data_IF_303261257022
#
_entry.id   IF_303261257022
#
_cell.length_a   1.000
_cell.length_b   1.000
_cell.length_c   1.000
_cell.angle_alpha   90.00
_cell.angle_beta   90.00
_cell.angle_gamma   90.00
#
_symmetry.space_group_name_H-M   'P 1'
#
loop_
_entity.id
_entity.type
_entity.pdbx_description
1 polymer ?
#
# COMPACT_ATOMS: atom_id res chain seq x y z
N UNK A 1 -2.47 9.29 6.29
CA UNK A 1 -2.66 10.22 5.64
C UNK A 1 -2.46 11.53 6.63
N UNK A 2 -2.92 11.96 7.20
CA UNK A 2 -2.63 13.23 8.49
C UNK A 2 -1.43 13.00 9.14
N UNK A 3 -0.86 11.96 9.91
CA UNK A 3 0.19 11.24 10.32
C UNK A 3 1.89 11.89 9.67
N UNK A 4 1.50 11.16 8.01
CA UNK A 4 2.74 11.28 7.42
C UNK A 4 2.68 12.37 6.83
N UNK A 5 1.51 13.65 6.52
CA UNK A 5 1.66 15.00 6.05
C UNK A 5 1.99 15.78 7.64
N UNK A 6 1.91 15.54 8.81
CA UNK A 6 2.53 16.22 9.58
C UNK A 6 3.54 15.94 10.45
N UNK A 7 3.76 14.68 10.70
CA UNK A 7 5.18 14.18 10.61
C UNK A 7 5.17 14.12 12.43
N UNK A 8 4.13 14.64 13.15
CA UNK A 8 3.71 14.44 14.64
C UNK A 8 3.28 12.85 15.30
N UNK A 9 4.60 12.87 16.26
CA UNK A 9 4.44 11.47 17.06
C UNK A 9 2.86 11.51 17.75
N UNK A 10 2.37 12.62 17.89
CA UNK A 10 0.49 12.74 18.67
C UNK A 10 -0.47 11.89 17.13
N UNK A 11 0.12 12.01 16.35
CA UNK A 11 -0.66 12.06 14.79
C UNK A 11 -0.48 10.57 14.91
N UNK A 12 0.32 9.81 14.79
CA UNK A 12 0.59 8.59 14.63
C UNK A 12 0.57 7.71 15.36
N UNK A 13 0.33 7.83 17.09
CA UNK A 13 -0.41 7.69 18.00
C UNK A 13 -1.67 7.29 17.99
N UNK A 14 -2.69 8.44 17.98
CA UNK A 14 -3.97 8.92 17.50
C UNK A 14 -4.22 7.38 16.06
N UNK A 15 -3.56 7.59 15.19
CA UNK A 15 -3.87 6.62 14.03
C UNK A 15 -3.49 5.28 14.98
N UNK A 16 -2.56 4.86 15.77
CA UNK A 16 -2.41 3.47 15.91
C UNK A 16 -3.70 3.01 17.21
N UNK A 17 -4.34 4.06 17.51
CA UNK A 17 -5.10 3.27 18.62
C UNK A 17 -6.86 3.51 17.60
N UNK A 18 -6.54 3.78 16.66
CA UNK A 18 -7.63 3.73 15.34
C UNK A 18 -7.40 2.32 14.98
N UNK A 19 -6.35 1.58 14.52
CA UNK A 19 -5.88 1.20 13.98
C UNK A 19 -6.33 -0.18 15.08
N UNK A 20 -5.90 0.19 16.99
CA UNK A 20 -6.38 -0.98 17.59
C UNK A 20 -7.81 -1.03 17.47
N UNK A 21 -8.34 0.10 17.50
CA UNK A 21 -9.99 -0.01 17.70
C UNK A 21 -10.30 -1.19 16.15
N UNK A 22 -9.97 -0.40 15.32
CA UNK A 22 -10.50 -1.29 13.88
C UNK A 22 -9.91 -2.86 13.58
N UNK A 23 -9.11 -3.19 14.69
CA UNK A 23 -8.59 -4.57 15.07
C UNK A 23 -9.61 -5.44 15.99
N UNK A 24 -10.07 -4.30 16.77
CA UNK A 24 -11.15 -5.13 17.78
C UNK A 24 -12.46 -5.22 17.12
N UNK A 25 -12.86 -4.72 15.95
CA UNK A 25 -14.24 -4.54 15.37
C UNK A 25 -14.04 -5.38 14.27
N UNK A 26 -13.33 -5.49 13.75
CA UNK A 26 -13.58 -6.20 12.16
C UNK A 26 -11.93 -6.90 11.55
N UNK A 27 -12.65 -8.05 11.07
CA UNK A 27 -10.76 -9.07 10.83
C UNK A 27 -10.35 -8.51 9.58
N UNK A 28 -10.82 -7.34 9.11
CA UNK A 28 -10.40 -7.13 7.56
C UNK A 28 -8.67 -6.13 8.30
N UNK A 29 -8.90 -6.11 9.56
CA UNK A 29 -7.64 -5.38 9.91
C UNK A 29 -6.07 -5.88 9.41
N UNK A 30 -6.62 -7.40 8.58
CA UNK A 30 -5.57 -7.70 7.92
C UNK A 30 -5.07 -7.20 6.63
N UNK A 31 -6.15 -6.69 6.16
CA UNK A 31 -6.48 -5.93 4.86
C UNK A 31 -5.18 -4.68 4.80
N UNK A 32 -5.73 -3.76 6.22
CA UNK A 32 -4.65 -2.43 6.51
C UNK A 32 -3.48 -3.07 6.91
N UNK A 33 -3.15 -3.94 7.83
CA UNK A 33 -2.22 -4.34 7.84
C UNK A 33 -0.81 -4.78 6.70
N UNK A 34 -1.16 -5.00 5.19
CA UNK A 34 -0.63 -5.15 4.11
C UNK A 34 -0.50 -3.82 3.36
N UNK A 35 -1.71 -3.23 3.43
CA UNK A 35 -1.64 -1.99 2.69
C UNK A 35 -0.45 -0.51 3.08
N UNK A 36 -0.87 -1.07 4.05
CA UNK A 36 -0.03 0.21 4.84
C UNK A 36 1.73 0.46 4.62
N UNK A 37 2.54 -0.91 4.63
CA UNK A 37 3.79 -1.60 4.49
C UNK A 37 3.53 -1.20 2.83
N UNK A 38 2.59 -1.88 2.17
CA UNK A 38 2.68 -1.44 1.14
C UNK A 38 2.91 -0.40 0.52
N UNK A 39 2.15 0.71 0.73
CA UNK A 39 2.33 2.05 0.47
C UNK A 39 3.69 2.68 1.20
N UNK A 40 4.86 2.09 1.71
CA UNK A 40 5.81 2.98 2.27
C UNK A 40 6.88 2.02 1.22
N UNK A 41 6.69 0.73 0.89
CA UNK A 41 7.68 0.27 -0.04
C UNK A 41 7.36 1.18 -1.43
N UNK A 42 5.84 1.24 -1.65
CA UNK A 42 6.35 2.19 -2.99
C UNK A 42 6.74 3.58 -3.05
N UNK A 43 6.60 3.78 -1.35
CA UNK A 43 7.19 5.26 -1.72
C UNK A 43 8.95 5.48 -1.14
N UNK A 44 9.35 4.54 -0.84
CA UNK A 44 10.94 4.17 -0.96
C UNK A 44 11.29 3.93 -2.47
N UNK A 45 10.14 3.23 -3.07
CA UNK A 45 10.75 2.70 -4.38
C UNK A 45 10.71 4.13 -5.85
N UNK A 46 9.71 5.07 -5.03
CA UNK A 46 9.44 6.08 -5.88
C UNK A 46 10.43 7.19 -5.68
N UNK A 47 11.41 7.24 -4.65
CA UNK A 47 12.48 7.46 -3.99
C UNK A 47 11.72 9.25 -3.17
N UNK A 48 10.83 8.87 -3.26
CA UNK A 48 9.87 10.16 -1.52
C UNK A 48 10.42 9.72 -0.07
N UNK A 49 11.11 9.50 0.31
CA UNK A 49 11.76 8.47 1.57
C UNK A 49 11.43 9.98 1.94
N UNK A 50 10.73 10.58 3.23
CA UNK A 50 10.59 11.50 4.13
C UNK A 50 11.42 10.60 5.40
N UNK A 51 11.36 11.83 6.70
CA UNK A 51 11.88 11.62 7.77
C UNK A 51 10.46 11.56 8.44
N UNK A 52 9.80 12.46 8.16
CA UNK A 52 7.59 12.10 8.53
C UNK A 52 7.47 10.84 8.51
N UNK A 53 7.71 10.00 7.37
CA UNK A 53 7.55 8.73 6.83
C UNK A 53 7.54 7.56 7.67
N UNK A 54 9.41 7.67 8.23
CA UNK A 54 9.53 6.92 9.06
C UNK A 54 9.40 7.31 10.75
N UNK A 55 8.55 8.43 10.94
CA UNK A 55 8.47 8.70 12.10
C UNK A 55 7.02 8.12 12.59
N UNK A 56 5.95 8.76 11.51
CA UNK A 56 5.09 7.82 11.44
C UNK A 56 4.65 6.34 11.54
N UNK A 57 5.82 5.90 10.66
CA UNK A 57 5.37 4.21 10.69
C UNK A 57 5.96 3.59 11.99
N UNK A 58 7.39 3.91 12.07
CA UNK A 58 7.79 3.82 13.31
C UNK A 58 7.14 3.51 14.90
N UNK A 59 6.30 4.88 14.97
CA UNK A 59 5.50 4.93 16.24
C UNK A 59 4.25 3.83 16.08
N UNK A 60 3.83 4.24 14.83
CA UNK A 60 2.71 3.01 14.30
C UNK A 60 2.94 1.79 15.08
N UNK A 61 4.34 1.19 14.15
CA UNK A 61 5.00 -0.21 14.39
C UNK A 61 4.70 -0.37 16.42
N UNK A 62 5.98 0.90 17.18
CA UNK A 62 5.93 0.33 18.62
C UNK A 62 4.42 0.13 19.12
N UNK A 63 4.04 0.86 19.30
CA UNK A 63 2.36 1.43 19.74
C UNK A 63 1.70 -0.04 19.55
N UNK A 64 1.85 -0.75 18.86
CA UNK A 64 0.23 -1.38 18.08
C UNK A 64 1.04 -2.13 19.16
N UNK A 65 1.60 -3.00 19.99
CA UNK A 65 1.79 -4.35 21.03
C UNK A 65 0.72 -4.64 21.48
N UNK A 66 0.07 -5.49 20.52
CA UNK A 66 -0.94 -6.39 21.33
C UNK A 66 -1.08 -7.90 21.76
N UNK A 67 -0.35 -8.60 22.31
CA UNK A 67 0.11 -9.97 22.07
C UNK A 67 0.94 -10.66 21.42
N UNK A 68 1.32 -11.68 22.12
CA UNK A 68 2.74 -12.54 21.11
C UNK A 68 1.96 -13.24 19.60
N UNK A 69 0.42 -12.82 19.25
CA UNK A 69 0.26 -13.51 17.93
C UNK A 69 0.71 -12.64 16.87
N UNK A 70 1.67 -11.40 17.39
CA UNK A 70 2.13 -10.75 15.90
C UNK A 70 3.49 -10.81 15.48
N UNK A 71 4.52 -11.55 16.58
CA UNK A 71 5.36 -11.44 15.74
C UNK A 71 5.47 -13.18 15.41
N UNK A 72 4.46 -14.17 15.52
CA UNK A 72 4.88 -15.18 15.16
C UNK A 72 4.17 -15.53 14.03
N UNK A 73 2.31 -14.35 14.03
CA UNK A 73 1.84 -14.74 12.12
C UNK A 73 2.52 -14.02 11.20
N UNK A 74 2.54 -15.26 10.15
CA UNK A 74 2.86 -14.73 9.46
C UNK A 74 2.27 -13.64 8.15
N UNK A 75 1.26 -13.08 8.42
CA UNK A 75 -0.08 -12.25 7.92
C UNK A 75 0.82 -10.97 8.51
N UNK A 76 1.51 -11.10 8.99
CA UNK A 76 1.75 -9.29 9.78
C UNK A 76 3.75 -9.29 9.58
N UNK A 77 3.89 -9.97 8.58
CA UNK A 77 5.54 -10.47 8.12
C UNK A 77 5.88 -9.39 7.48
N UNK A 78 5.47 -8.68 6.08
CA UNK A 78 5.09 -7.59 5.48
C UNK A 78 5.38 -6.47 6.40
N UNK A 79 4.42 -6.03 7.04
CA UNK A 79 4.73 -5.14 8.44
C UNK A 79 6.31 -5.20 9.73
N UNK A 80 6.61 -6.16 9.26
CA UNK A 80 7.66 -6.49 10.63
C UNK A 80 8.67 -6.01 9.52
N UNK A 81 9.13 -6.72 8.07
CA UNK A 81 9.69 -6.59 7.44
C UNK A 81 10.00 -5.47 6.97
N UNK A 82 8.71 -4.32 6.51
CA UNK A 82 9.36 -3.12 6.34
C UNK A 82 9.69 -2.23 7.12
N UNK A 83 9.35 -2.62 8.25
CA UNK A 83 10.32 -1.81 9.87
C UNK A 83 11.41 -2.27 9.78
N UNK A 84 11.77 -3.40 9.64
CA UNK A 84 13.05 -3.90 9.89
C UNK A 84 14.37 -3.11 8.64
N UNK A 85 12.96 -2.92 7.45
CA UNK A 85 14.38 -2.35 6.50
C UNK A 85 14.66 -0.94 6.44
N UNK A 86 13.24 -0.57 7.02
CA UNK A 86 13.33 1.43 7.70
C UNK A 86 14.63 1.07 8.36
N UNK A 87 14.20 0.39 9.69
CA UNK A 87 15.24 0.99 10.59
C UNK A 87 17.00 0.50 10.31
N UNK A 88 17.02 -0.01 8.64
CA UNK A 88 18.09 -0.56 8.41
C UNK A 88 19.15 0.43 7.84
N UNK A 89 17.96 1.35 6.82
CA UNK A 89 17.93 2.28 5.88
C UNK A 89 18.15 3.71 6.36
N UNK A 90 17.56 3.86 7.61
CA UNK A 90 18.13 5.33 8.25
C UNK A 90 19.38 4.68 9.09
N UNK A 91 19.95 3.53 9.69
CA UNK A 91 20.81 2.89 10.17
C UNK A 91 22.51 3.83 9.26
N UNK A 92 22.17 2.95 8.39
CA UNK A 92 23.14 3.60 6.81
C UNK A 92 23.36 4.84 6.38
N UNK A 93 21.92 5.65 6.51
CA UNK A 93 21.97 7.07 6.28
C UNK A 93 22.99 7.61 7.61
N UNK A 94 22.25 7.28 8.85
CA UNK A 94 23.27 7.99 10.28
C UNK A 94 24.57 7.71 10.30
N UNK A 95 25.51 6.49 10.18
CA UNK A 95 26.53 5.80 9.69
C UNK A 95 27.53 6.60 8.86
N UNK A 96 26.34 6.62 7.47
CA UNK A 96 27.10 7.68 6.39
C UNK A 96 27.02 8.83 6.50
N UNK A 97 26.31 9.86 7.65
CA UNK A 97 26.43 11.20 7.92
C UNK A 97 27.75 11.24 9.21
N UNK A 98 28.09 10.11 9.64
CA UNK A 98 29.07 10.08 11.13
C UNK A 98 30.64 9.42 10.74
N UNK A 99 30.49 8.98 9.14
CA UNK A 99 32.01 8.75 8.84
C UNK A 99 32.31 9.13 7.40
N UNK A 100 33.91 9.24 7.20
CA UNK A 100 34.47 9.42 5.96
C UNK A 100 33.94 8.43 4.97
N UNK A 101 33.33 9.17 3.64
CA UNK A 101 33.48 8.53 2.72
C UNK A 101 34.08 7.13 2.50
N UNK A 102 35.46 6.99 2.72
CA UNK A 102 36.36 6.07 2.33
C UNK A 102 36.24 4.74 3.76
N UNK A 103 35.67 5.24 4.07
CA UNK A 103 35.91 3.94 5.69
C UNK A 103 34.12 3.67 5.82
N UNK A 104 33.34 4.97 5.30
CA UNK A 104 31.99 4.67 5.34
C UNK A 104 31.91 3.04 3.80
N UNK A 105 32.74 2.95 2.82
CA UNK A 105 32.42 2.12 1.76
C UNK A 105 33.06 0.99 2.35
N UNK A 106 34.38 0.97 2.69
CA UNK A 106 34.64 -0.12 4.20
C UNK A 106 33.91 -0.89 4.67
N UNK A 107 33.22 -0.32 5.74
CA UNK A 107 32.06 -0.70 6.12
C UNK A 107 30.93 -1.19 6.30
N UNK A 108 30.66 -0.61 4.41
CA UNK A 108 29.49 -1.52 4.20
C UNK A 108 29.72 -2.31 3.44
N UNK A 109 30.98 -2.34 2.66
CA UNK A 109 31.64 -3.97 2.44
C UNK A 109 31.74 -4.79 3.24
N UNK A 110 32.07 -4.52 4.34
CA UNK A 110 32.48 -5.68 5.54
C UNK A 110 31.20 -5.97 6.04
N UNK A 111 30.22 -4.69 6.51
CA UNK A 111 28.92 -5.64 7.08
C UNK A 111 27.81 -6.45 6.00
N UNK A 112 28.41 -6.12 4.42
CA UNK A 112 27.59 -6.79 3.54
C UNK A 112 28.01 -8.19 3.31
N UNK A 113 29.27 -8.37 2.97
CA UNK A 113 30.44 -10.14 3.29
C UNK A 113 29.87 -10.28 4.45
N UNK A 114 29.87 -9.78 6.12
CA UNK A 114 29.37 -10.50 7.46
C UNK A 114 27.65 -10.98 7.48
N UNK A 115 26.94 -10.36 6.62
CA UNK A 115 25.23 -10.40 6.35
C UNK A 115 25.31 -12.10 5.48
N UNK A 116 26.02 -11.47 4.53
CA UNK A 116 26.65 -12.52 3.35
C UNK A 116 27.25 -13.74 3.90
N UNK A 117 28.05 -14.05 4.84
CA UNK A 117 28.34 -14.97 5.75
C UNK A 117 27.51 -15.77 6.93
N UNK A 118 26.95 -14.59 7.60
CA UNK A 118 26.09 -14.99 8.81
C UNK A 118 24.80 -15.65 7.79
N UNK A 119 24.29 -15.16 6.85
CA UNK A 119 23.10 -15.76 6.14
C UNK A 119 23.64 -17.22 5.90
N UNK A 120 24.88 -17.37 4.89
CA UNK A 120 24.88 -18.60 4.11
C UNK A 120 25.55 -19.22 5.18
N UNK A 121 25.73 -19.37 6.21
CA UNK A 121 26.13 -20.35 7.68
C UNK A 121 24.75 -20.38 8.11
N UNK A 122 23.49 -19.39 8.47
CA UNK A 122 22.09 -19.57 9.10
C UNK A 122 21.36 -20.87 7.96
N UNK A 123 21.92 -20.37 6.32
CA UNK A 123 20.99 -21.32 5.40
C UNK A 123 21.80 -22.77 5.58
N UNK A 124 22.56 -22.54 5.77
CA UNK A 124 23.39 -24.24 5.92
C UNK A 124 22.80 -24.88 6.75
N UNK A 125 22.83 -24.70 7.95
CA UNK A 125 22.37 -24.85 9.39
C UNK A 125 20.80 -25.19 9.19
N UNK A 126 19.97 -24.41 8.54
CA UNK A 126 18.52 -24.77 8.48
C UNK A 126 18.75 -25.41 7.19
N UNK A 127 19.39 -25.69 6.11
CA UNK A 127 19.31 -27.10 4.74
C UNK A 127 19.77 -28.21 5.80
N UNK A 128 20.77 -28.97 6.62
CA UNK A 128 20.80 -29.69 7.11
C UNK A 128 19.78 -30.12 8.61
N UNK A 129 19.18 -29.20 8.56
CA UNK A 129 17.83 -29.41 9.80
C UNK A 129 16.66 -30.13 9.53
N UNK A 130 16.90 -30.12 7.79
CA UNK A 130 15.74 -30.70 7.00
C UNK A 130 14.34 -30.19 7.12
N UNK A 131 14.18 -28.85 7.85
CA UNK A 131 13.09 -28.35 7.81
C UNK A 131 12.64 -26.62 7.79
N UNK A 132 13.31 -27.34 6.08
CA UNK A 132 13.03 -26.64 5.15
C UNK A 132 11.48 -27.30 3.90
N UNK A 133 10.61 -27.42 4.84
CA UNK A 133 9.26 -26.80 4.07
C UNK A 133 8.94 -25.88 3.09
N UNK A 134 9.53 -25.93 2.59
CA UNK A 134 9.17 -25.08 0.83
C UNK A 134 7.84 -24.29 1.11
N UNK A 135 7.56 -23.12 1.71
CA UNK A 135 6.48 -22.05 1.32
C UNK A 135 5.28 -22.26 1.74
N UNK A 136 5.49 -22.77 3.11
CA UNK A 136 3.89 -23.02 3.68
C UNK A 136 2.72 -23.09 2.68
N UNK A 137 1.83 -23.74 2.38
CA UNK A 137 1.01 -23.90 1.46
C UNK A 137 -0.16 -22.79 1.88
N UNK A 138 -0.26 -22.83 3.16
CA UNK A 138 -0.97 -21.53 3.06
C UNK A 138 -1.27 -19.52 3.09
N UNK A 139 0.26 -20.06 2.81
CA UNK A 139 0.59 -18.27 1.94
C UNK A 139 0.54 -18.40 0.50
N UNK A 140 -0.02 -19.52 -0.11
CA UNK A 140 -0.46 -19.45 -1.38
C UNK A 140 -1.87 -19.21 -1.20
N UNK A 141 -2.89 -20.04 -0.56
CA UNK A 141 -3.90 -20.07 -0.45
C UNK A 141 -4.76 -18.40 -0.09
N UNK A 142 -3.55 -17.99 0.63
CA UNK A 142 -4.16 -16.57 0.96
C UNK A 142 -3.68 -15.50 -0.08
N UNK A 143 -2.76 -15.70 -1.06
CA UNK A 143 -2.47 -14.97 -1.93
C UNK A 143 -3.59 -15.46 -2.83
N UNK A 144 -3.46 -16.45 -3.65
CA UNK A 144 -4.15 -17.40 -4.96
C UNK A 144 -5.72 -18.25 -4.04
N UNK A 145 -6.50 -17.62 -4.11
CA UNK A 145 -8.00 -18.13 -3.81
C UNK A 145 -8.59 -18.82 -4.59
N UNK A 146 -7.80 -19.25 -5.78
CA UNK A 146 -8.24 -20.65 -7.00
C UNK A 146 -7.77 -21.57 -6.02
N UNK A 147 -6.45 -21.70 -5.28
CA UNK A 147 -5.27 -22.74 -4.87
C UNK A 147 -6.49 -23.05 -3.68
N UNK A 148 -6.57 -22.23 -2.74
CA UNK A 148 -7.79 -22.55 -1.77
C UNK A 148 -9.44 -23.03 -1.94
N UNK A 149 -9.98 -22.97 -3.29
CA UNK A 149 -10.60 -23.20 -4.01
C UNK A 149 -10.94 -25.16 -4.27
N UNK A 150 -9.71 -25.40 -4.49
CA UNK A 150 -8.71 -26.50 -5.39
C UNK A 150 -8.94 -27.79 -3.78
N UNK A 151 -8.15 -27.02 -2.81
CA UNK A 151 -8.14 -27.86 -1.61
C UNK A 151 -9.04 -27.95 -0.84
N UNK A 152 -9.81 -27.29 -0.35
CA UNK A 152 -10.79 -27.03 0.54
C UNK A 152 -12.49 -26.46 -0.13
N UNK A 153 -13.02 -27.73 -0.55
CA UNK A 153 -14.02 -27.40 -1.35
C UNK A 153 -15.48 -27.06 -0.40
N UNK A 154 -15.43 -26.81 0.78
CA UNK A 154 -16.40 -25.88 1.68
C UNK A 154 -16.38 -24.73 1.67
N UNK A 155 -15.32 -24.20 1.38
CA UNK A 155 -14.48 -22.62 1.14
C UNK A 155 -15.61 -22.28 -0.19
N UNK A 156 -15.03 -23.09 -1.39
CA UNK A 156 -15.92 -22.78 -2.56
C UNK A 156 -17.27 -22.64 -2.88
N UNK A 157 -17.84 -23.46 -1.34
CA UNK A 157 -19.61 -23.59 -2.00
C UNK A 157 -19.80 -22.58 -1.15
N UNK A 158 -19.55 -21.71 -0.44
CA UNK A 158 -20.27 -20.39 0.13
C UNK A 158 -20.28 -19.51 -1.20
N UNK A 159 -21.24 -18.68 -1.57
CA UNK A 159 -22.03 -17.55 -2.24
C UNK A 159 -20.76 -16.80 -2.34
N UNK A 160 -20.31 -16.01 -1.21
CA UNK A 160 -19.90 -14.99 -0.59
C UNK A 160 -18.79 -15.11 -0.94
N UNK A 161 -17.84 -16.35 -1.37
CA UNK A 161 -16.61 -16.56 -2.09
C UNK A 161 -16.55 -16.76 -3.68
N UNK A 162 -17.40 -16.30 -4.58
CA UNK A 162 -17.83 -16.55 -5.60
C UNK A 162 -16.74 -15.08 -5.95
N UNK A 163 -16.48 -15.28 -7.25
CA UNK A 163 -15.89 -14.05 -7.99
C UNK A 163 -16.79 -12.91 -8.20
N UNK A 164 -16.84 -11.90 -8.12
CA UNK A 164 -17.44 -10.55 -8.87
C UNK A 164 -17.87 -10.90 -10.31
N UNK A 165 -18.93 -10.86 -11.12
CA UNK A 165 -19.18 -10.13 -12.26
C UNK A 165 -19.13 -8.66 -12.77
N UNK A 166 -18.81 -8.44 -13.59
CA UNK A 166 -19.61 -7.03 -14.51
C UNK A 166 -20.59 -6.69 -14.37
N UNK A 167 -21.35 -7.03 -14.44
CA UNK A 167 -22.51 -6.63 -14.24
C UNK A 167 -22.95 -6.41 -12.33
N UNK A 168 -22.04 -7.14 -11.64
CA UNK A 168 -22.48 -6.64 -10.37
C UNK A 168 -21.75 -5.36 -9.56
N UNK A 169 -20.66 -5.07 -10.46
CA UNK A 169 -19.76 -3.69 -10.44
C UNK A 169 -21.13 -2.63 -10.88
N UNK A 170 -21.67 -2.48 -11.77
CA UNK A 170 -22.39 -1.72 -12.15
C UNK A 170 -23.89 -1.81 -11.33
N UNK A 171 -24.46 -2.57 -11.39
CA UNK A 171 -25.24 -2.41 -10.07
C UNK A 171 -24.89 -2.24 -9.05
N UNK A 172 -23.78 -2.35 -8.17
CA UNK A 172 -23.59 -1.66 -7.33
C UNK A 172 -23.02 -0.51 -7.50
N UNK A 173 -22.25 -0.18 -7.88
CA UNK A 173 -21.35 1.07 -8.45
C UNK A 173 -22.21 2.04 -9.31
N UNK A 174 -23.15 1.75 -9.63
CA UNK A 174 -23.97 2.69 -11.10
C UNK A 174 -22.66 3.18 -11.64
N UNK A 175 -22.63 4.97 -11.67
CA UNK A 175 -21.52 5.64 -12.84
C UNK A 175 -20.51 6.07 -12.20
N UNK A 176 -20.43 5.36 -10.66
CA UNK A 176 -18.91 5.53 -10.02
C UNK A 176 -17.40 4.74 -10.86
N UNK A 177 -17.96 3.23 -11.18
CA UNK A 177 -17.61 2.56 -12.30
C UNK A 177 -16.79 3.32 -13.43
N UNK A 178 -17.34 3.97 -14.04
CA UNK A 178 -16.86 5.02 -15.38
C UNK A 178 -16.27 6.08 -14.60
N UNK A 179 -16.69 6.61 -13.54
CA UNK A 179 -16.18 7.68 -12.98
C UNK A 179 -14.58 7.67 -12.30
N UNK A 180 -14.69 6.24 -11.93
CA UNK A 180 -13.08 5.97 -11.25
C UNK A 180 -12.01 5.98 -11.94
N UNK A 181 -11.87 5.42 -13.29
CA UNK A 181 -10.82 5.70 -14.03
C UNK A 181 -10.20 6.73 -14.33
N UNK A 182 -11.14 7.93 -14.12
CA UNK A 182 -10.74 9.43 -14.54
C UNK A 182 -10.56 9.70 -13.24
N UNK A 183 -10.45 9.58 -12.15
CA UNK A 183 -10.00 9.83 -10.74
C UNK A 183 -8.96 9.45 -10.55
N UNK A 184 -8.47 8.35 -10.84
CA UNK A 184 -7.28 7.79 -10.86
C UNK A 184 -6.27 8.26 -11.76
N UNK A 185 -6.43 8.66 -13.02
CA UNK A 185 -6.05 9.88 -14.07
C UNK A 185 -5.29 11.00 -13.03
N UNK A 186 -6.47 11.91 -12.40
CA UNK A 186 -6.32 12.86 -11.72
C UNK A 186 -5.21 12.51 -10.53
N UNK A 187 -5.44 11.24 -9.94
CA UNK A 187 -4.29 11.36 -8.98
C UNK A 187 -2.87 10.96 -9.61
N UNK A 188 -2.56 10.14 -10.65
CA UNK A 188 -1.40 9.86 -11.22
C UNK A 188 -0.57 11.36 -11.97
N UNK A 189 -1.10 12.36 -12.10
CA UNK A 189 -1.15 13.90 -12.91
C UNK A 189 -0.63 14.33 -11.16
N UNK A 190 -1.29 14.61 -10.33
CA UNK A 190 -0.97 15.27 -9.08
C UNK A 190 -0.55 14.00 -8.51
N UNK A 191 1.11 13.94 -8.45
CA UNK A 191 1.57 12.84 -7.38
C UNK A 191 1.65 13.25 -5.63
N UNK A 192 0.83 13.64 -4.91
CA UNK A 192 1.09 14.02 -3.41
C UNK A 192 1.05 12.84 -2.51
N UNK A 193 1.50 12.69 -1.44
CA UNK A 193 1.80 11.87 -0.93
C UNK A 193 0.36 11.00 -0.33
N UNK A 194 -0.55 12.36 -0.05
CA UNK A 194 -2.22 11.46 -0.12
C UNK A 194 -2.60 10.60 -1.58
N UNK A 195 -2.29 11.09 -2.24
CA UNK A 195 -2.61 10.37 -4.01
C UNK A 195 -1.92 8.92 -4.00
N UNK A 196 -0.96 8.97 -3.56
CA UNK A 196 -0.07 8.01 -3.56
C UNK A 196 -0.66 6.58 -2.76
N UNK A 197 -1.02 7.30 -1.77
CA UNK A 197 -2.04 6.26 -0.96
C UNK A 197 -3.48 5.98 -1.63
N UNK A 198 -3.76 6.84 -2.12
CA UNK A 198 -5.20 6.72 -2.40
C UNK A 198 -4.92 5.70 -3.86
N UNK A 199 -4.07 5.94 -4.50
CA UNK A 199 -3.67 4.59 -6.13
C UNK A 199 -3.05 3.37 -5.28
N UNK A 200 -2.31 3.08 -4.13
CA UNK A 200 -1.95 2.12 -3.53
C UNK A 200 -3.61 1.63 -3.13
N UNK A 201 -4.09 2.31 -2.21
CA UNK A 201 -5.42 1.33 -1.57
C UNK A 201 -6.26 1.41 -2.79
N UNK A 202 -6.41 2.24 -3.91
CA UNK A 202 -8.11 1.76 -5.05
C UNK A 202 -7.35 0.48 -5.82
N UNK A 203 -6.04 0.37 -6.43
CA UNK A 203 -5.59 -0.68 -7.14
C UNK A 203 -5.91 -2.03 -6.06
N UNK A 204 -5.00 -1.63 -5.08
CA UNK A 204 -5.11 -3.52 -4.27
C UNK A 204 -6.35 -3.74 -3.74
N UNK A 205 -7.72 -2.29 -3.79
CA UNK A 205 -9.00 -3.10 -3.41
C UNK A 205 -10.02 -3.15 -4.54
N UNK A 206 -9.26 -2.92 -5.81
CA UNK A 206 -9.93 -3.26 -6.61
C UNK A 206 -9.59 -4.33 -7.42
N UNK A 207 -7.95 -4.43 -6.90
CA UNK A 207 -8.01 -6.86 -7.48
C UNK A 207 -8.59 -7.13 -6.51
N UNK A 208 -8.70 -7.38 -4.98
CA UNK A 208 -9.49 -7.90 -4.03
C UNK A 208 -10.83 -8.15 -4.03
N UNK A 209 -11.73 -7.01 -4.70
CA UNK A 209 -12.93 -6.99 -5.30
C UNK A 209 -13.33 -8.23 -6.25
N UNK A 210 -13.00 -8.06 -7.30
CA UNK A 210 -12.31 -8.73 -8.34
C UNK A 210 -12.39 -10.51 -8.05
N UNK A 211 -11.76 -10.67 -7.05
CA UNK A 211 -11.42 -11.81 -6.55
C UNK A 211 -12.59 -12.36 -5.68
N UNK A 212 -13.30 -11.95 -4.69
CA UNK A 212 -14.32 -12.14 -4.02
C UNK A 212 -15.34 -11.11 -4.12
N UNK A 213 -16.69 -11.39 -4.06
CA UNK A 213 -17.95 -10.23 -3.63
C UNK A 213 -18.03 -9.61 -2.66
N UNK A 214 -17.65 -10.39 -1.46
CA UNK A 214 -17.87 -9.61 -0.11
C UNK A 214 -16.82 -8.28 -0.07
N UNK A 215 -15.85 -8.30 -0.96
CA UNK A 215 -14.79 -7.24 -0.67
C UNK A 215 -15.01 -6.50 -1.59
N UNK A 216 -16.10 -6.34 -2.05
CA UNK A 216 -16.52 -5.13 -2.41
C UNK A 216 -16.59 -4.32 -1.66
N UNK A 217 -17.30 -4.21 -0.70
CA UNK A 217 -17.39 -3.55 0.38
C UNK A 217 -16.06 -3.05 0.92
N UNK A 218 -15.53 -3.29 0.94
CA UNK A 218 -14.13 -2.33 1.32
C UNK A 218 -13.32 -1.52 -0.35
N UNK A 219 -13.98 -2.19 -1.39
CA UNK A 219 -13.62 -1.54 -2.71
C UNK A 219 -13.96 -0.43 -3.39
N UNK A 220 -15.83 0.04 -2.15
CA UNK A 220 -16.74 1.02 -2.06
C UNK A 220 -16.15 2.20 -1.72
N UNK A 221 -15.22 2.52 -0.51
CA UNK A 221 -14.89 3.70 -0.62
C UNK A 221 -13.77 3.96 -1.28
N UNK A 222 -12.93 2.99 -1.90
CA UNK A 222 -12.01 3.63 -3.16
C UNK A 222 -12.63 4.32 -3.99
N UNK A 223 -13.77 3.39 -4.53
CA UNK A 223 -14.62 4.17 -5.45
C UNK A 223 -15.15 4.99 -5.61
N UNK A 224 -15.76 5.29 -4.25
CA UNK A 224 -16.34 6.92 -4.04
C UNK A 224 -15.46 8.19 -3.85
N UNK A 225 -14.01 8.05 -3.30
CA UNK A 225 -13.16 8.89 -3.23
C UNK A 225 -12.82 8.94 -4.79
N UNK A 226 -12.21 7.92 -5.44
CA UNK A 226 -12.09 7.98 -6.78
C UNK A 226 -12.65 8.87 -7.77
N UNK A 227 -14.60 8.77 -7.68
CA UNK A 227 -15.47 9.26 -8.30
C UNK A 227 -15.51 10.73 -7.67
N UNK A 228 -15.22 10.94 -6.79
CA UNK A 228 -15.54 12.11 -5.80
C UNK A 228 -14.04 13.06 -6.30
N UNK A 229 -13.04 12.57 -6.83
CA UNK A 229 -11.94 13.40 -7.31
C UNK A 229 -12.14 13.68 -8.85
N UNK A 230 -13.14 12.55 -9.57
CA UNK A 230 -13.17 13.01 -10.88
C UNK A 230 -14.01 13.86 -11.27
N UNK A 231 -15.13 13.75 -10.59
CA UNK A 231 -16.33 15.06 -10.60
C UNK A 231 -15.56 16.32 -10.26
N UNK A 232 -14.85 16.05 -9.13
CA UNK A 232 -14.41 17.54 -8.76
C UNK A 232 -13.33 18.05 -9.63
N UNK A 233 -12.52 17.22 -10.56
CA UNK A 233 -11.74 17.77 -11.02
C UNK A 233 -12.11 18.08 -12.58
N UNK A 234 -12.97 17.45 -13.11
CA UNK A 234 -14.07 18.36 -14.41
C UNK A 234 -14.76 19.43 -13.94
N UNK A 235 -15.43 19.27 -12.98
CA UNK A 235 -16.15 21.01 -12.25
C UNK A 235 -15.03 21.73 -12.35
N UNK A 236 -14.12 22.13 -11.58
CA UNK A 236 -13.04 23.20 -11.78
C UNK A 236 -12.74 23.65 -12.54
N UNK A 237 -12.49 22.53 -13.69
CA UNK A 237 -12.23 22.69 -15.28
C UNK A 237 -12.96 23.32 -15.85
N UNK A 238 -14.46 22.82 -15.62
CA UNK A 238 -15.73 23.70 -16.55
C UNK A 238 -15.63 25.05 -15.91
N UNK A 239 -15.60 25.10 -14.74
CA UNK A 239 -16.11 26.59 -13.95
C UNK A 239 -14.83 27.37 -14.69
N UNK A 240 -13.77 26.73 -14.55
CA UNK A 240 -12.48 27.80 -15.10
C UNK A 240 -12.66 28.56 -16.26
N UNK A 241 -13.03 27.61 -17.26
CA UNK A 241 -13.12 27.59 -18.57
C UNK A 241 -14.61 28.75 -18.86
N UNK A 242 -16.02 28.54 -18.23
CA UNK A 242 -16.80 29.32 -18.14
C UNK A 242 -16.20 30.74 -17.33
N UNK A 243 -15.20 31.12 -16.27
CA UNK A 243 -14.99 31.92 -15.75
C UNK A 243 -13.93 33.00 -16.60
N UNK A 244 -13.43 32.08 -17.59
CA UNK A 244 -11.93 32.61 -18.46
C UNK A 244 -13.19 33.56 -19.04
N UNK A 245 -12.96 35.06 -19.40
CA UNK A 245 -13.72 36.01 -20.02
C UNK A 245 -13.29 35.23 -21.71
N UNK A 246 -14.20 35.65 -22.55
CA UNK A 246 -14.16 35.46 -23.63
C UNK A 246 -12.81 36.45 -24.19
N UNK A 247 -11.77 36.41 -24.14
CA UNK A 247 -10.57 36.71 -24.53
C UNK A 247 -9.74 35.49 -25.89
N UNK A 248 -10.03 36.31 -27.00
CA UNK A 248 -9.35 36.10 -28.05
C UNK A 248 -9.27 34.50 -28.87
N UNK A 249 -10.90 34.14 -29.14
CA UNK A 249 -11.17 33.46 -30.04
C UNK A 249 -11.10 34.29 -31.37
N UNK A 250 -9.95 35.21 -31.95
CA UNK A 250 -9.70 35.06 -32.99
C UNK A 250 -9.21 34.09 -34.39
N UNK A 251 -10.23 34.25 -34.91
CA UNK A 251 -9.80 32.92 -35.93
C UNK A 251 -9.31 33.73 -36.76
N UNK A 252 -7.75 33.24 -36.72
CA UNK A 252 -7.09 33.11 -37.66
C UNK A 252 -7.28 32.30 -38.31
N UNK A 253 -8.45 32.47 -39.80
CA UNK A 253 -8.34 31.85 -40.85
C UNK A 253 -7.00 31.97 -41.78
N UNK A 254 -5.85 30.98 -41.04
CA UNK A 254 -4.60 30.90 -41.48
C UNK A 254 -4.69 30.02 -43.37
N UNK A 255 -5.30 30.84 -44.11
CA UNK A 255 -5.25 30.74 -45.55
C UNK A 255 -3.89 30.02 -45.83
N UNK A 256 -3.77 28.55 -46.34
CA UNK A 256 -3.03 28.20 -47.11
C UNK A 256 -3.79 27.37 -48.55
N UNK A 257 -2.92 27.80 -49.76
CA UNK A 257 -3.38 27.71 -51.12
C UNK A 257 -4.11 26.24 -51.50
#
# INVERSE_FOLDING_TARGET
VRAVNQGTVASAVACAFAYLYMAASWGAYVFISNLIPLYVILMVAINRYTKRLYIAYTTLWAVRFIGFNHIVSTELLAWNAVFLGLQAWELVLFVRTKLGARMFERLLWLGASGLASAGAAVLSLLLLSGKLNPWTGRFWTLLDPTYAKKFIPIVASVSEHQPTTWASYIFDLHGLVFLAPLGLYYCFCHLTDANIFLITFALTAIYFSGIMVRLMLVAAPAFVLLGALGISGLLQSYCRDIRAPAEGKEVVVEEWP
#
